data_IF_832533977062
#
_entry.id   IF_832533977062
#
_cell.length_a   1.000
_cell.length_b   1.000
_cell.length_c   1.000
_cell.angle_alpha   90.00
_cell.angle_beta   90.00
_cell.angle_gamma   90.00
#
_symmetry.space_group_name_H-M   'P 1'
#
loop_
_entity.id
_entity.type
_entity.pdbx_description
1 polymer ?
#
# COMPACT_ATOMS: atom_id res chain seq x y z
N UNK A 1 21.44 17.92 13.31
CA UNK A 1 21.15 16.31 13.87
C UNK A 1 22.49 15.50 13.08
N UNK A 2 23.58 14.58 13.65
CA UNK A 2 24.20 13.59 12.60
C UNK A 2 23.33 12.73 11.98
N UNK A 3 24.25 12.64 10.59
CA UNK A 3 23.19 11.17 9.77
C UNK A 3 23.35 9.65 10.77
N UNK A 4 22.53 9.17 10.36
CA UNK A 4 22.26 8.10 10.62
C UNK A 4 23.37 6.71 10.51
N UNK A 5 23.89 6.08 11.29
CA UNK A 5 25.24 5.72 11.48
C UNK A 5 24.82 4.21 12.36
N UNK A 6 25.37 3.19 12.11
CA UNK A 6 25.65 1.70 12.92
C UNK A 6 25.81 2.24 14.97
N UNK A 7 26.45 3.02 14.87
CA UNK A 7 26.55 3.17 16.71
C UNK A 7 26.07 4.33 17.00
N UNK A 8 24.59 5.41 16.21
CA UNK A 8 23.99 6.08 16.38
C UNK A 8 22.26 6.16 16.48
N UNK A 9 22.00 4.58 16.44
CA UNK A 9 20.99 4.68 16.37
C UNK A 9 19.65 4.95 17.49
N UNK A 10 19.86 4.65 18.51
CA UNK A 10 19.29 5.38 19.38
C UNK A 10 19.01 6.62 19.47
N UNK A 11 19.95 7.38 19.77
CA UNK A 11 20.21 8.99 20.19
C UNK A 11 19.31 9.80 18.63
N UNK A 12 19.68 8.99 17.16
CA UNK A 12 19.26 9.52 16.12
C UNK A 12 17.35 9.14 16.11
N UNK A 13 17.36 8.24 16.51
CA UNK A 13 15.46 7.55 16.83
C UNK A 13 15.34 8.32 17.49
N UNK A 14 15.37 8.69 18.85
CA UNK A 14 14.95 9.83 20.03
C UNK A 14 14.61 10.64 18.74
N UNK A 15 15.58 11.85 18.21
CA UNK A 15 15.92 13.14 17.53
C UNK A 15 14.96 12.80 16.87
N UNK A 16 14.58 11.85 15.76
CA UNK A 16 13.46 11.92 14.64
C UNK A 16 12.13 11.72 15.27
N UNK A 17 11.66 10.72 16.05
CA UNK A 17 10.65 10.99 16.94
C UNK A 17 10.06 12.12 18.14
N UNK A 18 11.12 13.03 17.68
CA UNK A 18 10.50 14.09 19.10
C UNK A 18 10.38 15.40 17.85
N UNK A 19 11.33 15.20 16.21
CA UNK A 19 10.97 15.91 15.24
C UNK A 19 9.17 15.46 14.67
N UNK A 20 9.26 14.47 14.23
CA UNK A 20 8.33 13.85 13.87
C UNK A 20 7.27 14.34 14.44
N UNK A 21 7.67 14.70 16.08
CA UNK A 21 6.08 14.98 17.34
C UNK A 21 5.55 16.11 16.93
N UNK A 22 6.94 16.89 16.96
CA UNK A 22 6.58 18.30 16.85
C UNK A 22 6.03 18.91 15.42
N UNK A 23 6.54 18.01 14.28
CA UNK A 23 5.54 18.36 13.32
C UNK A 23 4.16 18.01 12.74
N UNK A 24 3.38 16.64 13.68
CA UNK A 24 2.59 16.34 14.11
C UNK A 24 2.32 15.10 12.71
N UNK A 25 3.89 14.25 12.20
CA UNK A 25 4.10 13.89 11.40
C UNK A 25 3.72 11.65 12.14
N UNK A 26 4.00 11.81 13.56
CA UNK A 26 4.28 10.40 14.17
C UNK A 26 2.81 9.86 13.91
N UNK A 27 1.19 10.79 13.58
CA UNK A 27 0.40 10.49 13.54
C UNK A 27 0.23 10.10 12.13
N UNK A 28 0.66 10.36 11.13
CA UNK A 28 0.57 10.08 9.80
C UNK A 28 1.22 8.61 10.09
N UNK A 29 2.38 8.35 10.64
CA UNK A 29 3.45 7.23 10.29
C UNK A 29 2.28 6.09 10.83
N UNK A 30 1.83 6.57 12.51
CA UNK A 30 0.75 5.08 12.50
C UNK A 30 -0.39 5.07 12.40
N UNK A 31 -1.48 5.76 11.43
CA UNK A 31 -2.38 5.73 10.44
C UNK A 31 -1.80 5.02 9.28
N UNK A 32 -0.72 5.16 8.64
CA UNK A 32 -0.33 4.76 7.24
C UNK A 32 0.05 3.38 7.80
N UNK A 33 0.32 2.92 9.12
CA UNK A 33 0.34 1.80 9.57
C UNK A 33 -1.22 0.74 9.63
N UNK A 34 -1.80 1.21 10.32
CA UNK A 34 -3.90 1.06 10.00
C UNK A 34 -3.81 1.00 8.84
N UNK A 35 -3.90 2.17 7.55
CA UNK A 35 -4.45 1.79 6.47
C UNK A 35 -3.63 0.18 5.48
N UNK A 36 -2.58 0.06 5.95
CA UNK A 36 -1.77 -1.29 5.83
C UNK A 36 -2.49 -1.99 6.25
N UNK A 37 -3.08 -2.52 7.32
CA UNK A 37 -3.63 -3.30 8.05
C UNK A 37 -4.92 -3.63 6.91
N UNK A 38 -5.51 -2.82 6.98
CA UNK A 38 -6.85 -2.33 6.26
C UNK A 38 -6.84 -2.81 4.59
N UNK A 39 -5.68 -2.00 4.18
CA UNK A 39 -5.45 -2.76 2.73
C UNK A 39 -5.27 -4.04 2.41
N UNK A 40 -4.60 -4.37 3.17
CA UNK A 40 -3.49 -6.52 3.13
C UNK A 40 -5.32 -6.95 2.98
N UNK A 41 -6.40 -6.47 4.27
CA UNK A 41 -7.61 -7.48 4.25
C UNK A 41 -8.28 -7.05 2.94
N UNK A 42 -8.16 -5.95 2.37
CA UNK A 42 -8.79 -5.62 1.49
C UNK A 42 -8.69 -6.38 0.32
N UNK A 43 -7.02 -6.46 0.03
CA UNK A 43 -6.01 -7.29 -0.79
C UNK A 43 -6.72 -8.99 -0.69
N UNK A 44 -6.55 -9.00 0.14
CA UNK A 44 -7.12 -10.89 0.39
C UNK A 44 -8.75 -10.80 0.02
N UNK A 45 -9.69 -10.15 0.59
CA UNK A 45 -10.93 -10.62 -0.40
C UNK A 45 -10.71 -10.19 -2.03
N UNK A 46 -10.64 -9.33 -2.48
CA UNK A 46 -10.19 -9.67 -3.71
C UNK A 46 -9.63 -10.53 -4.30
N UNK A 47 -8.51 -11.32 -3.89
CA UNK A 47 -8.03 -12.23 -3.82
C UNK A 47 -8.85 -13.50 -4.01
N UNK A 48 -9.56 -13.75 -2.87
CA UNK A 48 -10.50 -14.62 -2.78
C UNK A 48 -11.60 -14.83 -3.91
N UNK A 49 -12.22 -13.44 -4.37
CA UNK A 49 -13.08 -13.49 -5.32
C UNK A 49 -12.74 -13.60 -6.56
N UNK A 50 -11.57 -13.04 -6.90
CA UNK A 50 -11.26 -13.75 -8.50
C UNK A 50 -10.57 -14.74 -8.33
N UNK A 51 -11.32 -15.22 -9.44
CA UNK A 51 -10.61 -16.70 -10.27
C UNK A 51 -8.92 -17.20 -10.70
N UNK A 52 -8.28 -18.32 -10.63
CA UNK A 52 -7.53 -18.26 -10.62
C UNK A 52 -7.03 -17.41 -12.28
N UNK A 53 -7.71 -17.34 -13.21
CA UNK A 53 -7.41 -16.83 -14.36
C UNK A 53 -7.14 -15.26 -14.76
N UNK A 54 -7.89 -14.86 -13.65
CA UNK A 54 -7.95 -13.61 -12.98
C UNK A 54 -6.89 -13.07 -12.32
N UNK A 55 -6.19 -14.02 -11.68
CA UNK A 55 -5.18 -13.47 -10.62
C UNK A 55 -3.79 -13.24 -11.47
N UNK A 56 -3.86 -13.62 -12.92
CA UNK A 56 -2.77 -13.21 -13.58
C UNK A 56 -2.61 -11.76 -13.36
N UNK A 57 -3.89 -10.72 -13.61
CA UNK A 57 -3.75 -9.36 -14.19
C UNK A 57 -3.25 -8.90 -12.81
N UNK A 58 -3.48 -9.04 -11.50
CA UNK A 58 -2.68 -8.98 -10.39
C UNK A 58 -1.43 -9.04 -9.79
N UNK A 59 -0.58 -9.49 -10.89
CA UNK A 59 0.79 -9.93 -10.62
C UNK A 59 1.83 -8.56 -10.75
N UNK A 60 1.96 -7.73 -9.03
CA UNK A 60 2.73 -6.37 -9.45
C UNK A 60 2.23 -5.52 -9.05
N UNK A 61 0.62 -5.83 -8.52
CA UNK A 61 0.11 -4.75 -7.71
C UNK A 61 0.46 -4.59 -6.45
N UNK A 62 0.85 -3.55 -5.62
CA UNK A 62 1.29 -3.38 -4.27
C UNK A 62 0.68 -3.22 -3.52
N UNK A 63 -1.06 -2.59 -3.88
CA UNK A 63 -1.67 -2.07 -2.94
C UNK A 63 -3.38 -2.39 -3.54
N UNK A 64 -4.28 -2.30 -3.10
CA UNK A 64 -5.44 -2.89 -2.77
C UNK A 64 -6.24 -1.71 -4.08
N UNK A 65 -5.74 -0.78 -3.62
CA UNK A 65 -6.06 0.46 -5.07
C UNK A 65 -5.50 -0.11 -6.38
N UNK A 66 -4.13 -0.55 -5.93
CA UNK A 66 -3.72 -0.95 -7.87
C UNK A 66 -4.64 -2.03 -8.25
N UNK A 67 -4.32 -3.01 -7.37
CA UNK A 67 -5.24 -4.23 -7.70
C UNK A 67 -6.49 -3.84 -8.27
N UNK A 68 -7.59 -3.04 -7.82
CA UNK A 68 -8.80 -2.72 -8.41
C UNK A 68 -8.69 -1.84 -9.92
N UNK A 69 -7.90 -1.25 -9.95
CA UNK A 69 -7.77 -0.43 -10.36
C UNK A 69 -7.24 -1.30 -12.29
N UNK A 70 -6.53 -2.34 -11.84
CA UNK A 70 -5.96 -2.97 -12.95
C UNK A 70 -7.60 -3.60 -13.31
N UNK A 71 -8.30 -4.43 -12.25
CA UNK A 71 -9.60 -5.01 -12.46
C UNK A 71 -10.52 -4.28 -13.46
N UNK A 72 -10.55 -2.71 -12.73
CA UNK A 72 -11.35 -2.31 -13.61
C UNK A 72 -10.76 -2.05 -15.15
N UNK A 73 -9.42 -1.86 -15.26
CA UNK A 73 -9.06 -1.40 -16.73
C UNK A 73 -9.35 -2.56 -17.41
N UNK A 74 -8.84 -4.05 -16.97
CA UNK A 74 -9.15 -5.18 -17.87
C UNK A 74 -10.73 -5.36 -17.98
N UNK A 75 -11.47 -5.21 -17.25
CA UNK A 75 -12.87 -5.72 -17.30
C UNK A 75 -13.24 -4.70 -18.42
N UNK A 76 -13.08 -3.20 -18.12
CA UNK A 76 -13.73 -2.05 -18.89
C UNK A 76 -13.41 -2.09 -19.98
N UNK A 77 -12.15 -2.06 -20.40
CA UNK A 77 -11.57 -2.16 -21.67
C UNK A 77 -11.54 -3.72 -22.31
N UNK A 78 -12.10 -4.75 -21.86
CA UNK A 78 -12.45 -6.14 -22.56
C UNK A 78 -14.49 -6.04 -22.94
N UNK A 79 -14.69 -5.04 -22.06
CA UNK A 79 -16.36 -4.69 -22.37
C UNK A 79 -15.99 -3.75 -23.41
N UNK A 80 -15.71 -2.50 -24.21
CA UNK A 80 -15.62 -2.05 -25.04
C UNK A 80 -15.08 -2.86 -26.30
N UNK A 81 -14.56 -4.23 -26.53
CA UNK A 81 -14.04 -4.82 -27.10
C UNK A 81 -15.15 -6.05 -27.45
N UNK A 82 -16.41 -6.17 -26.58
CA UNK A 82 -17.53 -7.09 -26.59
C UNK A 82 -18.58 -6.38 -27.55
N UNK A 83 -18.60 -5.50 -27.89
CA UNK A 83 -19.88 -4.75 -28.78
C UNK A 83 -19.42 -4.47 -30.32
N UNK A 84 -19.29 -5.47 -31.03
CA UNK A 84 -19.76 -5.73 -32.70
C UNK A 84 -20.61 -6.96 -32.92
#
# INVERSE_FOLDING_TARGET
>A
FDMLNADNWYPWKRCMQALLSEHNLLSHIERMREWDEIDMRAQNQIELCVGDTEMVYLIGALTVGQMWSQLIMVKELRGELGVM
#
